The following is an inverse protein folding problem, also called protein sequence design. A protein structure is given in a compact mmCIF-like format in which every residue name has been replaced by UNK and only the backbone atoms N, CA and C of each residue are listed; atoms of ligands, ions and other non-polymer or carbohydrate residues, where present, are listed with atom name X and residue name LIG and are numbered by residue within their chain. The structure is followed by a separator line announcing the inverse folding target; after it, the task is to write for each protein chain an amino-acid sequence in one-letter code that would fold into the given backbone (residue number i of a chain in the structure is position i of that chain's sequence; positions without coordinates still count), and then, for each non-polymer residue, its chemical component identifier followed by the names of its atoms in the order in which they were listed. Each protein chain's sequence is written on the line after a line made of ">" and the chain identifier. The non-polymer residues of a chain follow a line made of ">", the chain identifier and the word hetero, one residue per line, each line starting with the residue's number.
data_IF_784917957311
#
_entry.id   IF_784917957311
#
_cell.length_a   1.000
_cell.length_b   1.000
_cell.length_c   1.000
_cell.angle_alpha   90.00
_cell.angle_beta   90.00
_cell.angle_gamma   90.00
#
_symmetry.space_group_name_H-M   'P 1'
#
loop_
_entity.id
_entity.type
_entity.pdbx_description
1 polymer ?
#
# COMPACT_ATOMS: atom_id res chain seq x y z
N UNK A 1 15.29 -0.62 -5.14
CA UNK A 1 14.44 -0.48 -4.21
C UNK A 1 14.84 -0.55 -2.82
N UNK A 2 14.68 0.92 -2.43
CA UNK A 2 15.06 1.30 -0.91
C UNK A 2 14.01 0.58 -0.14
N UNK A 3 14.63 0.41 1.45
CA UNK A 3 14.56 -0.12 2.97
C UNK A 3 13.09 0.51 3.15
N UNK A 4 12.17 0.03 3.54
CA UNK A 4 10.81 0.82 4.03
C UNK A 4 11.29 1.91 4.86
N UNK A 5 12.29 1.07 5.79
CA UNK A 5 12.58 2.39 7.01
C UNK A 5 13.26 3.60 6.11
N UNK A 6 14.33 3.77 4.77
CA UNK A 6 14.59 4.56 4.32
C UNK A 6 13.61 5.64 3.47
N UNK A 7 12.59 4.44 3.19
CA UNK A 7 11.50 5.21 2.21
C UNK A 7 10.79 6.35 2.83
N UNK A 8 10.07 5.79 3.86
CA UNK A 8 9.21 6.53 4.31
C UNK A 8 9.61 7.58 5.58
N UNK A 9 9.83 8.61 5.90
CA UNK A 9 10.20 9.29 6.32
C UNK A 9 9.37 9.78 7.74
N UNK A 10 8.60 9.49 8.37
CA UNK A 10 7.23 9.81 9.26
C UNK A 10 6.81 8.05 9.44
N UNK A 11 5.81 8.37 10.67
CA UNK A 11 4.90 7.60 10.99
C UNK A 11 3.23 7.79 9.69
N UNK A 12 2.97 6.80 9.29
CA UNK A 12 1.74 6.93 8.28
C UNK A 12 0.79 7.30 9.10
N UNK A 13 -0.09 7.78 8.57
CA UNK A 13 -1.37 8.50 8.92
C UNK A 13 -2.30 7.35 8.31
N UNK A 14 -3.23 6.90 9.25
CA UNK A 14 -4.80 6.37 9.00
C UNK A 14 -5.85 6.42 10.01
N UNK A 15 -7.30 6.62 9.41
CA UNK A 15 -8.10 6.56 10.43
C UNK A 15 -8.12 7.66 11.64
N UNK A 16 -7.49 8.78 11.60
CA UNK A 16 -7.28 9.61 12.40
C UNK A 16 -6.28 8.83 13.93
N UNK A 17 -5.04 8.25 13.09
CA UNK A 17 -4.14 7.30 14.15
C UNK A 17 -2.84 7.49 13.31
N UNK A 18 -1.67 7.42 13.88
CA UNK A 18 -0.31 7.35 13.56
C UNK A 18 0.01 5.50 13.91
N UNK A 19 0.47 5.43 12.70
CA UNK A 19 1.15 4.00 12.67
C UNK A 19 2.63 3.81 11.79
N UNK A 20 3.24 2.74 12.37
CA UNK A 20 4.37 2.59 11.65
C UNK A 20 4.31 2.33 10.48
N UNK A 21 4.58 2.88 8.91
CA UNK A 21 4.27 2.47 7.84
C UNK A 21 4.61 1.12 7.00
N UNK A 22 5.70 0.68 7.77
CA UNK A 22 6.56 -0.61 7.92
C UNK A 22 5.17 -2.03 7.80
N UNK A 23 4.31 -1.72 8.91
CA UNK A 23 4.05 -2.65 9.46
C UNK A 23 2.73 -2.77 8.72
N UNK A 24 2.30 -2.00 7.89
CA UNK A 24 0.72 -1.46 6.93
C UNK A 24 1.71 -1.95 5.05
N UNK A 25 2.42 -1.35 4.86
CA UNK A 25 2.39 -1.56 3.81
C UNK A 25 3.26 -2.89 3.63
N UNK A 26 3.17 -3.53 2.24
CA UNK A 26 3.71 -4.79 2.28
C UNK A 26 4.62 -4.95 0.96
N UNK A 27 5.82 -5.51 0.36
CA UNK A 27 6.38 -5.63 -0.79
C UNK A 27 5.50 -6.65 -1.63
N UNK A 28 5.37 -5.31 -2.84
CA UNK A 28 4.72 -6.49 -4.13
C UNK A 28 5.40 -6.28 -5.50
N UNK A 29 5.28 -6.96 -6.41
CA UNK A 29 5.93 -7.26 -7.44
C UNK A 29 4.84 -6.33 -8.29
N UNK A 30 5.10 -5.27 -9.31
CA UNK A 30 4.41 -4.82 -10.00
C UNK A 30 5.35 -5.09 -11.66
N UNK A 31 4.68 -4.25 -12.40
CA UNK A 31 5.52 -4.05 -13.87
C UNK A 31 6.79 -2.66 -13.61
N UNK A 32 6.47 -2.21 -12.81
CA UNK A 32 7.31 -1.06 -12.07
C UNK A 32 8.64 -1.74 -11.56
N UNK A 33 8.74 -3.17 -11.22
CA UNK A 33 9.64 -3.52 -10.13
C UNK A 33 9.03 -3.74 -8.77
N UNK A 34 9.37 -4.04 -7.78
CA UNK A 34 9.12 -3.62 -6.48
C UNK A 34 9.01 -2.48 -5.97
N UNK A 35 7.36 -2.83 -5.15
CA UNK A 35 6.72 -1.48 -5.18
C UNK A 35 6.41 -1.57 -3.52
N UNK A 36 6.08 -1.03 -2.54
CA UNK A 36 5.34 -1.07 -1.16
C UNK A 36 3.62 -0.95 -1.55
N UNK A 37 3.14 -1.81 -0.78
CA UNK A 37 1.59 -1.44 -1.33
C UNK A 37 0.75 -1.83 -0.12
N UNK A 38 0.15 -0.74 0.07
CA UNK A 38 -1.25 -0.67 1.20
C UNK A 38 -2.37 -1.16 0.87
N UNK A 39 -2.86 -2.34 1.47
CA UNK A 39 -4.18 -2.51 1.18
C UNK A 39 -4.00 -3.92 0.34
N UNK A 40 -3.05 -4.44 -0.26
CA UNK A 40 -3.12 -5.56 -1.46
C UNK A 40 -3.56 -6.92 -0.62
N UNK A 41 -4.17 -7.36 -1.93
CA UNK A 41 -4.17 -9.14 -1.07
C UNK A 41 -3.09 -9.75 -1.79
N UNK A 42 -2.32 -9.31 -2.79
CA UNK A 42 -1.69 -10.01 -3.63
C UNK A 42 0.25 -9.68 -3.45
N UNK A 43 0.19 -9.13 -2.42
CA UNK A 43 1.46 -8.84 -1.38
C UNK A 43 2.39 -10.47 -1.61
N UNK A 44 3.72 -9.80 -1.39
CA UNK A 44 4.72 -11.43 -1.27
C UNK A 44 4.60 -12.06 0.21
N UNK A 45 4.16 -10.79 0.90
CA UNK A 45 4.19 -11.61 2.58
C UNK A 45 3.16 -12.36 2.68
N UNK A 46 1.60 -12.28 2.15
CA UNK A 46 0.67 -13.17 1.69
C UNK A 46 0.55 -14.27 0.69
N UNK A 47 1.32 -13.99 0.09
CA UNK A 47 1.93 -15.40 -0.60
C UNK A 47 2.75 -16.43 -0.15
N UNK A 48 3.63 -15.86 0.74
CA UNK A 48 4.81 -16.57 1.21
C UNK A 48 3.85 -17.14 2.73
N UNK A 49 2.99 -16.28 3.75
CA UNK A 49 2.56 -16.63 4.52
C UNK A 49 1.22 -17.67 4.97
N UNK A 50 1.00 -17.57 3.46
CA UNK A 50 -0.60 -18.34 3.45
C UNK A 50 -1.93 -17.75 3.70
N UNK A 51 -2.19 -16.15 3.54
CA UNK A 51 -3.12 -15.11 4.14
C UNK A 51 -3.55 -15.34 5.14
N UNK A 52 -3.67 -15.94 6.10
CA UNK A 52 -4.12 -15.86 7.39
C UNK A 52 -3.08 -15.67 8.19
N UNK A 53 -1.66 -16.07 8.07
CA UNK A 53 -0.92 -15.73 9.00
C UNK A 53 0.00 -14.62 9.10
N UNK A 54 -0.04 -14.02 7.86
CA UNK A 54 -0.02 -12.41 7.17
C UNK A 54 -1.10 -11.66 8.14
N UNK A 55 -1.87 -11.79 7.90
CA UNK A 55 -2.63 -10.99 9.16
C UNK A 55 -2.27 -10.69 10.44
N UNK A 56 -1.87 -12.01 11.10
CA UNK A 56 -0.84 -11.93 12.34
C UNK A 56 0.52 -11.05 12.60
N UNK A 57 0.93 -11.43 11.43
CA UNK A 57 2.53 -10.66 11.07
C UNK A 57 3.04 -9.45 10.59
N UNK A 58 1.34 -9.03 10.18
CA UNK A 58 1.57 -7.83 9.56
C UNK A 58 1.09 -6.89 10.62
N UNK A 59 1.97 -6.10 11.48
CA UNK A 59 1.58 -6.01 12.67
C UNK A 59 0.12 -4.48 12.93
N UNK A 60 -0.93 -5.16 12.27
CA UNK A 60 -1.68 -4.49 12.74
C UNK A 60 -2.23 -4.93 14.38
N UNK A 61 -2.49 -4.02 15.13
CA UNK A 61 -3.84 -4.77 16.23
C UNK A 61 -4.98 -5.93 15.51
N UNK A 62 -5.26 -6.53 16.21
CA UNK A 62 -5.63 -8.01 15.55
C UNK A 62 -7.43 -7.65 15.47
N UNK A 63 -7.79 -6.43 15.57
CA UNK A 63 -8.82 -6.23 15.47
C UNK A 63 -9.37 -5.89 13.98
N UNK A 64 -8.06 -5.05 13.27
CA UNK A 64 -8.52 -4.47 12.01
C UNK A 64 -8.40 -5.27 10.61
N UNK A 65 -9.65 -5.44 10.38
CA UNK A 65 -9.95 -6.90 9.25
C UNK A 65 -9.86 -5.79 7.93
N UNK A 66 -8.68 -6.53 6.99
CA UNK A 66 -8.66 -6.53 5.89
C UNK A 66 -9.81 -6.51 4.46
N UNK A 67 -9.97 -6.40 3.70
CA UNK A 67 -9.28 -4.71 3.25
C UNK A 67 -9.62 -3.45 4.02
N UNK A 68 -8.76 -3.18 4.65
CA UNK A 68 -8.68 -1.65 5.60
C UNK A 68 -9.62 -0.54 4.86
N UNK A 69 -10.77 -0.40 5.30
CA UNK A 69 -11.85 1.36 5.04
C UNK A 69 -11.98 2.23 5.52
N UNK A 70 -11.99 3.04 4.96
CA UNK A 70 -12.84 4.78 5.71
C UNK A 70 -14.05 4.57 5.60
N UNK A 71 -14.74 4.84 6.93
CA UNK A 71 -16.34 5.11 7.24
C UNK A 71 -16.26 6.90 6.87
N UNK A 72 -15.19 7.68 6.30
CA UNK A 72 -15.65 8.81 6.49
C UNK A 72 -14.47 9.52 5.81
N UNK A 73 -14.86 10.58 5.04
CA UNK A 73 -14.29 11.40 4.01
C UNK A 73 -13.73 12.46 4.42
N UNK A 74 -12.94 12.96 4.05
CA UNK A 74 -11.64 14.10 4.69
C UNK A 74 -10.23 13.92 5.11
N UNK A 75 -9.27 14.66 5.22
CA UNK A 75 -8.09 15.02 5.21
C UNK A 75 -7.31 14.25 6.55
N UNK A 76 -8.37 13.85 7.44
CA UNK A 76 -7.78 12.73 8.47
C UNK A 76 -8.12 11.41 8.46
N UNK A 77 -9.65 11.18 7.61
CA UNK A 77 -9.61 9.93 7.20
C UNK A 77 -8.66 9.17 6.52
N UNK A 78 -8.40 9.91 5.44
CA UNK A 78 -7.50 8.59 4.36
C UNK A 78 -5.81 8.03 4.80
N UNK A 79 -5.22 7.76 4.10
CA UNK A 79 -3.46 7.53 3.94
C UNK A 79 -3.09 8.86 4.10
N UNK A 80 -2.09 9.07 4.80
CA UNK A 80 -0.83 9.67 4.67
C UNK A 80 0.01 9.36 4.86
N UNK A 81 1.54 9.85 4.30
CA UNK A 81 2.43 9.10 4.46
C UNK A 81 3.54 10.35 3.94
N UNK A 82 4.60 10.31 4.31
CA UNK A 82 5.66 10.97 3.70
C UNK A 82 6.84 10.18 3.12
N UNK A 83 7.73 10.41 1.83
CA UNK A 83 8.46 9.32 1.18
C UNK A 83 9.53 10.17 0.83
N UNK A 84 10.91 9.50 0.58
CA UNK A 84 12.11 10.14 0.18
C UNK A 84 11.69 9.77 -0.87
N UNK A 85 12.52 10.73 -1.82
CA UNK A 85 13.26 10.56 -3.41
C UNK A 85 14.90 10.09 -3.14
N UNK A 86 15.28 8.93 -4.23
CA UNK A 86 16.37 8.78 -4.25
C UNK A 86 17.13 9.11 -5.59
N UNK A 87 17.47 10.13 -6.21
CA UNK A 87 18.22 11.11 -7.27
C UNK A 87 19.36 10.12 -7.40
N UNK A 88 20.24 9.54 -6.79
CA UNK A 88 20.93 8.43 -7.06
C UNK A 88 20.82 7.51 -7.68
N UNK A 89 19.72 6.74 -7.78
CA UNK A 89 19.40 5.39 -7.97
C UNK A 89 18.70 5.68 -9.74
N UNK A 90 18.67 6.88 -10.20
CA UNK A 90 18.14 7.26 -12.13
C UNK A 90 19.05 6.58 -12.47
N UNK A 91 18.94 5.91 -13.70
CA UNK A 91 19.88 5.36 -14.48
C UNK A 91 20.41 6.39 -15.37
N UNK A 92 21.72 6.43 -15.34
CA UNK A 92 22.41 7.69 -15.55
C UNK A 92 21.92 8.00 -17.48
N UNK A 93 21.66 8.81 -18.26
CA UNK A 93 21.57 9.16 -19.40
C UNK A 93 19.63 9.01 -19.36
N UNK A 94 19.15 9.08 -18.48
CA UNK A 94 17.55 9.34 -18.29
C UNK A 94 17.06 10.50 -17.77
N UNK A 95 16.44 10.85 -18.74
CA UNK A 95 15.89 12.81 -18.21
C UNK A 95 14.51 12.53 -17.48
N UNK A 96 14.91 11.58 -16.20
CA UNK A 96 13.65 11.94 -15.37
C UNK A 96 14.12 12.43 -14.44
N UNK A 97 12.63 13.17 -13.60
CA UNK A 97 13.20 14.03 -12.53
C UNK A 97 12.86 12.78 -11.06
N UNK A 98 13.73 12.91 -10.31
CA UNK A 98 13.90 12.18 -9.14
C UNK A 98 12.40 12.54 -8.75
N UNK A 99 11.85 10.83 -8.03
CA UNK A 99 10.15 11.02 -7.77
C UNK A 99 9.61 9.63 -7.27
N UNK A 100 8.36 9.78 -6.82
CA UNK A 100 7.59 9.02 -6.45
C UNK A 100 6.24 8.64 -7.33
N UNK A 101 5.99 7.41 -7.76
CA UNK A 101 4.75 6.70 -8.47
C UNK A 101 4.04 6.21 -7.26
N UNK A 102 2.80 6.86 -7.26
CA UNK A 102 1.97 5.91 -6.51
C UNK A 102 0.80 5.39 -7.83
N UNK A 103 0.45 4.64 -7.67
CA UNK A 103 -0.76 4.08 -8.12
C UNK A 103 -1.63 3.21 -7.19
N UNK A 104 -3.30 3.92 -7.94
CA UNK A 104 -4.10 3.44 -6.76
C UNK A 104 -5.24 2.36 -7.64
N UNK A 105 -5.27 1.49 -7.27
CA UNK A 105 -6.31 0.23 -7.97
C UNK A 105 -7.25 -0.53 -6.86
N UNK A 106 -7.89 -0.60 -7.66
CA UNK A 106 -9.42 -1.81 -6.67
C UNK A 106 -8.43 -3.12 -6.12
N UNK A 107 -9.13 -3.52 -4.82
CA UNK A 107 -9.19 -4.43 -4.30
C UNK A 107 -9.12 -5.39 -5.09
N UNK A 108 -7.90 -6.16 -5.39
CA UNK A 108 -8.07 -7.80 -6.25
C UNK A 108 -9.12 -9.07 -5.78
N UNK A 109 -10.37 -8.99 -6.68
CA UNK A 109 -11.09 -10.01 -6.66
C UNK A 109 -10.60 -10.76 -7.43
N UNK A 110 -10.48 -12.38 -5.77
CA UNK A 110 -10.28 -13.56 -6.09
C UNK A 110 -11.61 -14.23 -6.46
N UNK A 111 -11.70 -15.11 -7.73
CA UNK A 111 -12.65 -15.68 -7.93
C UNK A 111 -13.71 -15.08 -9.37
N UNK A 112 -13.94 -15.81 -9.93
CA UNK A 112 -14.73 -15.10 -10.97
C UNK A 112 -16.36 -15.61 -10.61
N UNK A 113 -16.50 -14.78 -9.89
CA UNK A 113 -18.18 -13.90 -9.51
C UNK A 113 -18.31 -12.51 -10.24
N UNK A 114 -19.15 -12.68 -11.05
CA UNK A 114 -19.64 -11.40 -12.06
C UNK A 114 -20.41 -10.60 -11.13
N UNK A 115 -19.76 -9.13 -11.16
CA UNK A 115 -19.99 -7.52 -9.99
C UNK A 115 -21.04 -7.85 -9.74
N UNK A 116 -21.60 -8.15 -8.80
CA UNK A 116 -22.47 -8.06 -8.00
C UNK A 116 -22.26 -6.85 -7.25
N UNK A 117 -23.10 -5.80 -8.11
CA UNK A 117 -23.36 -4.27 -8.07
C UNK A 117 -23.34 -3.94 -6.56
N UNK A 118 -22.51 -3.48 -6.08
CA UNK A 118 -22.21 -2.70 -5.37
C UNK A 118 -21.04 -1.33 -5.23
N UNK A 119 -21.89 -0.58 -5.82
CA UNK A 119 -20.61 0.72 -6.05
C UNK A 119 -19.59 1.45 -4.89
N UNK A 120 -20.91 1.01 -3.85
CA UNK A 120 -20.70 1.79 -2.43
C UNK A 120 -19.26 1.15 -1.85
N UNK A 121 -18.93 -0.04 -2.18
CA UNK A 121 -17.91 -0.57 -1.30
C UNK A 121 -16.53 -0.25 -2.07
N UNK A 122 -16.42 0.05 -3.43
CA UNK A 122 -15.40 -0.28 -4.29
C UNK A 122 -14.71 0.87 -4.26
N UNK A 123 -15.30 2.13 -3.68
CA UNK A 123 -14.82 3.58 -3.45
C UNK A 123 -14.10 3.49 -1.80
N UNK A 124 -14.19 2.45 -0.89
CA UNK A 124 -13.93 2.54 0.65
C UNK A 124 -12.63 1.58 0.82
N UNK A 125 -12.34 0.82 -0.43
CA UNK A 125 -11.51 0.17 0.01
C UNK A 125 -10.06 0.57 -1.03
N UNK A 126 -8.94 1.47 -1.51
CA UNK A 126 -8.05 1.27 -2.37
C UNK A 126 -6.85 0.37 -1.73
N UNK A 127 -6.16 -0.23 -2.59
CA UNK A 127 -4.72 -0.81 -3.07
C UNK A 127 -4.26 0.30 -3.47
N UNK A 128 -2.97 0.75 -2.16
CA UNK A 128 -2.16 1.96 -2.85
C UNK A 128 -0.67 1.20 -2.78
N UNK A 129 -0.03 1.66 -4.22
CA UNK A 129 1.66 0.82 -4.31
C UNK A 129 2.25 2.26 -4.71
N UNK A 130 3.64 2.48 -3.84
CA UNK A 130 4.47 3.43 -4.14
C UNK A 130 5.43 2.97 -4.70
N UNK A 131 6.11 3.54 -5.62
CA UNK A 131 7.44 3.23 -5.82
C UNK A 131 8.66 4.64 -6.15
N UNK A 132 9.76 4.63 -6.01
CA UNK A 132 10.46 5.55 -6.52
C UNK A 132 10.87 5.56 -8.05
N UNK A 133 11.22 6.17 -8.80
CA UNK A 133 11.76 6.56 -10.01
C UNK A 133 12.65 7.47 -10.04
#
# INVERSE_FOLDING_TARGET
>A
MPLCAELFVDLCWWRNSFFNCCDMFELQMTEYGFCYSFNSEVSETRRRSGGRRADLLSGGSGNERRPRRTTKHGEWGGLRLTANTFPDEIPPGANIAPGIIVSCEPVGMRGGASPMYEPSLYLRALQATISTT
#
